data_IF_229306490247
#
_entry.id   IF_229306490247
#
_cell.length_a   1.000
_cell.length_b   1.000
_cell.length_c   1.000
_cell.angle_alpha   90.00
_cell.angle_beta   90.00
_cell.angle_gamma   90.00
#
_symmetry.space_group_name_H-M   'P 1'
#
loop_
_entity.id
_entity.type
_entity.pdbx_description
1 polymer ?
#
# COMPACT_ATOMS: atom_id res chain seq x y z
N UNK A 1 -9.34 -6.34 3.86
CA UNK A 1 -9.86 -4.78 3.58
C UNK A 1 -8.13 -3.92 2.96
N UNK A 2 -8.46 -4.06 1.82
CA UNK A 2 -7.27 -2.86 1.36
C UNK A 2 -7.48 -1.48 0.86
N UNK A 3 -6.44 -0.54 0.99
CA UNK A 3 -6.46 1.10 0.98
C UNK A 3 -5.05 1.11 0.14
N UNK A 4 -6.07 1.62 -1.09
CA UNK A 4 -4.79 2.11 -2.03
C UNK A 4 -4.22 3.79 -2.52
N UNK A 5 -3.60 4.28 -2.24
CA UNK A 5 -3.29 5.90 -2.97
C UNK A 5 -1.98 5.63 -3.86
N UNK A 6 -2.64 6.78 -4.97
CA UNK A 6 -1.95 6.42 -6.61
C UNK A 6 -2.13 8.26 -6.91
N UNK A 7 -1.13 8.14 -7.59
CA UNK A 7 -1.17 9.90 -8.25
C UNK A 7 -2.45 9.70 -9.45
N UNK A 8 -3.56 10.83 -9.16
CA UNK A 8 -4.57 10.87 -10.41
C UNK A 8 -3.55 10.39 -11.84
N UNK A 9 -4.26 10.00 -13.13
CA UNK A 9 -3.51 10.05 -14.29
C UNK A 9 -3.47 11.39 -14.93
N UNK A 10 -4.11 12.55 -14.86
CA UNK A 10 -4.09 13.59 -14.84
C UNK A 10 -2.51 14.29 -13.77
N UNK A 11 -1.94 14.01 -13.21
CA UNK A 11 -0.93 14.48 -12.17
C UNK A 11 0.05 13.59 -12.60
N UNK A 12 1.27 14.23 -13.40
CA UNK A 12 2.11 14.08 -14.09
C UNK A 12 3.17 14.02 -12.55
N UNK A 13 3.41 13.04 -11.84
CA UNK A 13 4.09 13.69 -10.94
C UNK A 13 5.62 13.35 -11.09
N UNK A 14 6.92 14.34 -10.58
CA UNK A 14 8.01 14.45 -10.85
C UNK A 14 8.43 12.92 -11.01
N UNK A 15 9.31 12.60 -12.14
CA UNK A 15 10.10 11.49 -12.17
C UNK A 15 10.88 11.35 -11.02
N UNK A 16 11.02 10.09 -9.89
CA UNK A 16 11.59 9.93 -9.25
C UNK A 16 13.22 9.74 -10.24
N UNK A 17 14.85 9.95 -9.38
CA UNK A 17 15.70 9.70 -10.37
C UNK A 17 15.69 8.37 -10.56
N UNK A 18 15.49 7.58 -12.07
CA UNK A 18 15.96 6.09 -12.57
C UNK A 18 17.83 6.48 -12.49
N UNK A 19 18.02 5.97 -11.44
CA UNK A 19 19.30 5.13 -11.39
C UNK A 19 19.76 4.02 -12.04
N UNK A 20 20.31 4.29 -13.48
CA UNK A 20 20.41 3.90 -14.81
C UNK A 20 21.43 2.81 -14.15
N UNK A 21 21.72 1.23 -14.15
CA UNK A 21 22.48 0.51 -13.63
C UNK A 21 23.52 0.57 -14.99
N UNK A 22 24.60 1.09 -14.90
CA UNK A 22 25.69 0.81 -15.69
C UNK A 22 26.80 -0.39 -15.44
N UNK A 23 26.91 -1.23 -15.83
CA UNK A 23 28.05 -2.08 -15.44
C UNK A 23 28.38 -3.27 -14.53
N UNK A 24 28.09 -4.66 -14.89
CA UNK A 24 28.72 -5.40 -13.93
C UNK A 24 30.25 -5.77 -13.95
N UNK A 25 30.45 -5.67 -13.21
CA UNK A 25 31.75 -5.89 -12.99
C UNK A 25 32.12 -7.71 -12.02
N UNK A 26 32.48 -8.76 -12.05
CA UNK A 26 32.82 -9.60 -11.03
C UNK A 26 33.99 -9.24 -9.87
N UNK A 27 33.50 -9.79 -9.27
CA UNK A 27 34.60 -9.68 -7.79
C UNK A 27 34.79 -7.92 -7.22
N UNK A 28 33.72 -7.96 -5.66
CA UNK A 28 34.00 -7.47 -4.90
C UNK A 28 33.08 -8.69 -3.66
N UNK A 29 33.85 -8.55 -2.62
CA UNK A 29 33.77 -8.75 -1.20
C UNK A 29 32.15 -8.43 -0.82
N UNK A 30 31.24 -8.96 -0.43
CA UNK A 30 29.94 -8.10 0.31
C UNK A 30 30.06 -7.33 1.35
N UNK A 31 30.19 -6.00 0.33
CA UNK A 31 29.66 -5.16 0.73
C UNK A 31 28.40 -4.95 1.16
N UNK A 32 27.69 -5.09 2.57
CA UNK A 32 26.39 -5.04 3.30
C UNK A 32 26.11 -3.82 2.46
N UNK A 33 24.88 -4.42 1.37
CA UNK A 33 24.24 -3.79 0.80
C UNK A 33 23.19 -2.40 1.18
N UNK A 34 23.33 -0.92 1.61
CA UNK A 34 22.85 -0.68 2.24
C UNK A 34 21.56 -0.67 1.93
N UNK A 35 20.57 -0.60 3.32
CA UNK A 35 18.91 -0.97 3.27
C UNK A 35 18.25 -0.55 2.37
N UNK A 36 17.86 -1.05 1.43
CA UNK A 36 16.59 -0.18 -0.04
C UNK A 36 15.45 -0.28 1.03
N UNK A 37 15.34 -0.32 1.99
CA UNK A 37 13.59 0.24 3.08
C UNK A 37 14.29 0.31 4.53
N UNK A 38 13.24 1.10 4.83
CA UNK A 38 13.50 1.90 6.21
C UNK A 38 11.96 1.28 6.67
N UNK A 39 11.99 1.29 7.98
CA UNK A 39 10.75 1.04 8.90
C UNK A 39 10.51 1.26 10.33
N UNK A 40 9.84 1.85 10.90
CA UNK A 40 9.41 2.99 12.03
C UNK A 40 8.43 3.44 12.38
N UNK A 41 8.06 3.62 14.03
CA UNK A 41 7.06 3.74 14.57
C UNK A 41 6.56 5.52 14.52
N UNK A 42 7.69 6.48 13.85
CA UNK A 42 6.89 7.45 13.00
C UNK A 42 6.71 7.82 12.21
N UNK A 43 5.73 8.70 11.57
CA UNK A 43 5.30 8.93 10.50
C UNK A 43 6.39 9.28 9.43
N UNK A 44 6.84 10.23 9.91
CA UNK A 44 8.24 10.95 9.24
C UNK A 44 9.45 10.07 8.58
N UNK A 45 9.51 8.96 8.20
CA UNK A 45 9.48 7.31 7.52
C UNK A 45 9.11 7.40 6.44
N UNK A 46 8.55 8.00 6.36
CA UNK A 46 7.44 8.33 4.58
C UNK A 46 8.27 8.52 3.90
N UNK A 47 8.59 9.99 4.48
CA UNK A 47 8.95 11.23 3.96
C UNK A 47 10.83 10.74 2.93
N UNK A 48 11.20 9.43 3.37
CA UNK A 48 12.88 9.05 3.02
C UNK A 48 12.57 8.12 2.09
N UNK A 49 11.32 8.01 1.74
CA UNK A 49 10.97 7.53 -0.13
C UNK A 49 11.98 8.14 -1.32
N UNK A 50 11.72 9.24 -0.76
CA UNK A 50 12.89 10.56 -1.37
C UNK A 50 14.23 9.93 -1.58
N UNK A 51 15.01 9.54 -0.40
CA UNK A 51 16.35 8.92 -0.38
C UNK A 51 16.67 8.12 -1.28
N UNK A 52 17.95 8.57 -1.86
CA UNK A 52 18.31 7.75 -2.77
C UNK A 52 18.55 6.56 -2.67
N UNK A 53 18.59 4.99 -3.09
CA UNK A 53 18.15 4.03 -2.86
C UNK A 53 16.98 3.36 -2.04
N UNK A 54 16.74 4.16 -1.99
CA UNK A 54 15.19 4.09 -0.69
C UNK A 54 13.66 3.82 -1.45
N UNK A 55 13.90 2.43 -1.61
CA UNK A 55 12.17 2.31 -2.49
C UNK A 55 11.29 1.41 -1.54
N UNK A 56 11.23 1.54 -0.81
CA UNK A 56 10.41 0.94 0.57
C UNK A 56 10.52 1.54 1.94
N UNK A 57 9.35 2.41 2.15
CA UNK A 57 9.20 3.00 3.97
C UNK A 57 7.76 2.26 4.29
N UNK A 58 8.02 1.71 5.29
CA UNK A 58 7.21 1.57 6.16
C UNK A 58 6.27 2.37 7.76
N UNK A 59 5.35 2.79 7.82
CA UNK A 59 5.30 3.37 8.80
C UNK A 59 4.68 2.45 10.31
N UNK A 60 4.75 2.11 11.02
CA UNK A 60 4.60 1.21 11.92
C UNK A 60 3.42 1.54 12.44
N UNK A 61 2.64 1.92 12.87
CA UNK A 61 1.55 2.64 13.65
C UNK A 61 0.38 2.31 14.54
N UNK A 62 0.45 2.39 15.90
CA UNK A 62 -0.80 1.47 16.48
C UNK A 62 -1.70 1.33 15.78
N UNK A 63 -2.86 0.43 15.63
CA UNK A 63 -4.13 0.20 15.64
C UNK A 63 -4.49 0.55 16.12
N UNK A 64 -6.03 1.53 15.86
CA UNK A 64 -7.29 2.22 16.44
C UNK A 64 -8.20 1.58 16.74
N UNK A 65 -8.57 1.42 18.07
CA UNK A 65 -9.93 0.56 18.09
C UNK A 65 -10.99 1.24 17.60
N UNK A 66 -10.96 2.41 17.26
CA UNK A 66 -12.06 2.87 16.71
C UNK A 66 -12.15 1.84 15.35
N UNK A 67 -11.14 1.60 14.26
CA UNK A 67 -11.22 1.10 13.48
C UNK A 67 -12.24 -0.50 13.38
N UNK A 68 -11.80 -1.10 14.86
CA UNK A 68 -12.58 -2.10 14.66
C UNK A 68 -14.04 -2.26 13.98
N UNK A 69 -14.63 -1.72 15.20
CA UNK A 69 -16.37 -0.95 14.68
C UNK A 69 -16.59 -0.57 13.07
N UNK A 70 -15.80 0.21 12.65
CA UNK A 70 -16.21 0.59 11.26
C UNK A 70 -16.00 -0.75 10.50
N UNK A 71 -14.52 -1.28 10.39
CA UNK A 71 -14.47 -2.79 9.91
C UNK A 71 -15.19 -3.69 10.22
N UNK A 72 -16.13 -4.01 10.96
CA UNK A 72 -17.03 -4.71 11.18
C UNK A 72 -18.08 -4.84 10.49
N UNK A 73 -18.51 -3.47 10.60
CA UNK A 73 -20.08 -2.84 9.55
C UNK A 73 -19.60 -3.30 7.95
N UNK A 74 -18.24 -2.59 7.81
CA UNK A 74 -18.22 -2.71 6.12
C UNK A 74 -17.73 -4.40 6.39
N UNK A 75 -17.30 -5.30 7.10
CA UNK A 75 -16.82 -6.64 6.95
C UNK A 75 -18.34 -7.78 6.54
N UNK A 76 -18.78 -7.24 7.50
CA UNK A 76 -20.70 -7.60 7.46
C UNK A 76 -21.38 -7.52 6.81
N UNK A 77 -21.38 -6.23 5.86
CA UNK A 77 -22.04 -5.47 4.65
C UNK A 77 -21.79 -6.57 3.56
N UNK A 78 -23.31 -7.38 2.74
CA UNK A 78 -23.11 -8.26 2.41
C UNK A 78 -22.88 -7.59 0.60
N UNK A 79 -22.97 -6.23 0.61
CA UNK A 79 -22.27 -5.79 -0.50
C UNK A 79 -20.59 -5.41 -0.50
N UNK A 80 -19.91 -5.83 -1.70
CA UNK A 80 -18.59 -5.65 -2.19
C UNK A 80 -18.30 -4.25 -1.91
N UNK A 81 -17.47 -3.80 -0.82
CA UNK A 81 -17.01 -2.18 -1.22
C UNK A 81 -15.81 -2.26 -2.01
N UNK A 82 -16.09 -1.43 -3.00
CA UNK A 82 -15.25 -0.83 -3.72
C UNK A 82 -15.57 0.58 -4.11
N UNK A 83 -14.84 1.78 -3.43
CA UNK A 83 -14.91 3.25 -3.48
C UNK A 83 -13.79 3.63 -3.95
N UNK A 84 -14.30 4.94 -5.26
CA UNK A 84 -13.12 5.75 -5.73
C UNK A 84 -12.86 6.87 -5.86
N UNK A 85 -12.35 7.61 -5.16
CA UNK A 85 -12.63 9.53 -4.75
C UNK A 85 -10.84 10.08 -5.09
N UNK A 86 -11.33 11.13 -5.95
CA UNK A 86 -10.62 12.00 -5.63
C UNK A 86 -9.96 12.90 -4.81
N UNK A 87 -8.64 13.25 -3.79
CA UNK A 87 -8.52 14.06 -2.56
C UNK A 87 -9.84 14.07 -2.19
N UNK A 88 -9.98 13.30 -1.32
CA UNK A 88 -11.10 13.51 -0.14
C UNK A 88 -11.12 13.81 0.35
N UNK A 89 -12.01 14.59 1.00
CA UNK A 89 -12.19 15.07 2.94
C UNK A 89 -12.29 13.53 3.53
N UNK A 90 -12.49 13.75 4.66
CA UNK A 90 -13.37 12.77 5.87
C UNK A 90 -14.27 13.15 5.70
N UNK A 91 -15.04 13.88 5.78
CA UNK A 91 -16.74 13.53 5.37
C UNK A 91 -17.22 13.29 4.74
N UNK A 92 -16.28 13.49 3.02
CA UNK A 92 -16.71 12.80 1.62
C UNK A 92 -16.24 11.35 1.98
N UNK A 93 -15.42 10.52 2.37
CA UNK A 93 -15.25 9.32 2.45
C UNK A 93 -16.35 8.72 4.20
N UNK A 94 -16.41 9.76 4.74
CA UNK A 94 -17.78 8.86 5.71
C UNK A 94 -19.09 8.94 4.99
N UNK A 95 -19.34 9.62 4.22
CA UNK A 95 -20.73 10.09 3.52
C UNK A 95 -21.13 8.75 2.35
N UNK A 96 -19.92 8.92 1.71
CA UNK A 96 -19.54 7.52 0.43
C UNK A 96 -20.03 5.98 1.26
N UNK A 97 -18.96 6.12 2.44
CA UNK A 97 -18.92 4.87 2.86
C UNK A 97 -20.67 4.64 3.28
N UNK A 98 -20.99 5.81 4.42
CA UNK A 98 -22.41 5.24 4.89
C UNK A 98 -23.78 4.78 3.46
N UNK A 99 -23.76 5.73 2.54
CA UNK A 99 -24.42 5.80 1.00
C UNK A 99 -24.18 4.19 1.22
N UNK A 100 -22.95 3.80 0.76
CA UNK A 100 -22.79 2.46 0.08
C UNK A 100 -22.73 1.51 0.64
N UNK A 101 -23.17 1.69 2.12
CA UNK A 101 -23.74 0.52 3.09
C UNK A 101 -25.06 -0.01 3.33
N UNK A 102 -25.34 1.71 3.38
CA UNK A 102 -27.07 1.65 3.72
C UNK A 102 -27.10 1.68 5.34
N UNK A 103 -26.13 2.47 6.24
CA UNK A 103 -25.73 2.26 7.21
C UNK A 103 -26.77 4.04 7.92
N UNK A 104 -27.41 3.51 8.27
CA UNK A 104 -28.76 4.60 9.06
C UNK A 104 -28.16 5.25 10.64
N UNK A 105 -27.67 3.91 11.42
CA UNK A 105 -27.64 3.90 13.07
C UNK A 105 -26.88 4.80 13.25
N UNK A 106 -27.14 6.05 14.19
CA UNK A 106 -25.59 6.65 14.95
C UNK A 106 -24.72 6.36 15.25
N UNK A 107 -24.73 5.27 15.84
CA UNK A 107 -23.47 4.68 16.40
C UNK A 107 -22.27 3.89 14.94
N UNK A 108 -22.75 3.21 14.31
CA UNK A 108 -22.34 2.91 12.73
C UNK A 108 -21.89 3.98 12.31
N UNK A 109 -22.88 5.05 11.65
CA UNK A 109 -22.16 6.78 11.27
C UNK A 109 -20.80 7.26 12.33
N UNK A 110 -20.79 7.07 13.19
CA UNK A 110 -20.14 7.61 14.10
C UNK A 110 -18.50 6.81 14.09
N UNK A 111 -18.71 5.65 13.93
CA UNK A 111 -17.60 4.66 14.18
C UNK A 111 -17.14 4.89 12.14
N UNK A 112 -17.81 4.90 11.56
CA UNK A 112 -17.40 5.31 9.93
C UNK A 112 -17.12 6.66 9.58
N UNK A 113 -17.13 7.63 10.19
CA UNK A 113 -16.88 8.89 10.01
C UNK A 113 -15.26 8.87 10.72
N UNK A 114 -15.06 8.07 12.00
CA UNK A 114 -14.33 7.99 12.66
C UNK A 114 -12.88 7.27 11.77
N UNK A 115 -13.40 6.37 10.94
CA UNK A 115 -12.43 5.42 9.98
C UNK A 115 -12.44 6.78 8.87
N UNK A 116 -13.05 6.99 8.42
CA UNK A 116 -13.11 7.97 7.03
C UNK A 116 -12.23 9.11 7.33
N UNK A 117 -12.04 9.84 8.59
CA UNK A 117 -11.04 10.68 8.86
C UNK A 117 -9.58 10.05 8.82
N UNK A 118 -9.89 8.99 9.45
CA UNK A 118 -8.41 8.08 9.19
C UNK A 118 -7.47 7.99 7.61
N UNK A 119 -8.87 7.64 6.87
CA UNK A 119 -8.16 7.06 5.14
C UNK A 119 -7.89 8.02 4.58
N UNK A 120 -8.94 9.62 4.84
CA UNK A 120 -8.56 11.13 4.68
C UNK A 120 -7.07 11.39 4.66
N UNK A 121 -6.73 11.56 6.14
CA UNK A 121 -5.78 11.53 6.56
C UNK A 121 -4.60 10.90 5.45
N UNK A 122 -4.68 9.45 5.42
CA UNK A 122 -3.45 9.16 4.84
C UNK A 122 -3.56 9.70 3.35
N UNK A 123 -4.57 9.64 2.99
CA UNK A 123 -4.57 10.38 1.39
C UNK A 123 -4.18 12.23 1.76
N UNK A 124 -4.01 13.01 2.84
CA UNK A 124 -3.36 14.14 2.70
C UNK A 124 -1.97 13.97 2.95
N UNK A 125 -1.33 13.10 3.76
CA UNK A 125 0.11 12.34 3.78
C UNK A 125 0.37 11.83 3.06
N UNK A 126 -0.21 11.34 1.87
CA UNK A 126 0.21 10.91 0.29
C UNK A 126 0.69 12.09 -0.05
N UNK A 127 -0.57 12.66 -0.51
CA UNK A 127 -0.38 14.00 -0.95
C UNK A 127 1.08 14.97 -0.74
N UNK A 128 1.16 14.73 0.81
CA UNK A 128 2.73 15.98 1.47
C UNK A 128 3.56 15.10 0.57
N UNK A 129 3.54 13.75 1.14
CA UNK A 129 4.98 12.98 0.77
C UNK A 129 5.38 13.17 -1.14
N UNK A 130 4.40 12.79 -1.75
CA UNK A 130 4.69 12.69 -3.11
C UNK A 130 4.37 13.82 -4.05
N UNK A 131 3.68 15.17 -3.41
CA UNK A 131 3.35 16.04 -4.19
C UNK A 131 2.61 16.23 -4.80
N UNK A 132 1.82 15.16 -4.91
CA UNK A 132 0.27 14.79 -6.34
C UNK A 132 -0.86 16.44 -5.60
N UNK A 133 -1.45 16.46 -6.22
CA UNK A 133 -2.22 17.29 -5.61
C UNK A 133 -3.70 16.79 -5.11
N UNK A 134 -3.94 16.26 -6.31
CA UNK A 134 -5.00 15.46 -6.25
C UNK A 134 -4.94 13.46 -5.94
N UNK A 135 -4.68 12.93 -4.55
CA UNK A 135 -4.26 11.84 -5.13
C UNK A 135 -5.37 11.04 -5.31
N UNK A 136 -5.23 10.12 -5.79
CA UNK A 136 -6.78 8.96 -6.11
C UNK A 136 -6.96 7.71 -4.94
N UNK A 137 -7.93 7.62 -4.15
CA UNK A 137 -8.46 7.00 -3.42
C UNK A 137 -8.81 5.85 -3.56
N UNK A 138 -7.90 4.45 -3.53
CA UNK A 138 -9.15 3.38 -3.86
C UNK A 138 -9.39 2.62 -2.53
N UNK A 139 -10.59 2.21 -1.79
CA UNK A 139 -10.88 1.39 -0.89
C UNK A 139 -11.66 0.41 -0.95
N UNK A 140 -11.29 -0.80 -1.29
CA UNK A 140 -11.37 -2.07 -1.50
C UNK A 140 -12.21 -3.07 0.09
N UNK A 141 -12.79 -3.75 -0.13
CA UNK A 141 -12.52 -5.39 -0.03
C UNK A 141 -12.45 -6.56 -0.54
N UNK A 142 -11.53 -6.63 -0.57
CA UNK A 142 -11.07 -8.12 -1.63
C UNK A 142 -11.27 -9.66 -0.92
N UNK A 143 -11.91 -10.37 -1.66
CA UNK A 143 -12.56 -11.61 -1.09
C UNK A 143 -11.41 -12.65 -1.11
N UNK A 144 -10.63 -12.72 -2.67
CA UNK A 144 -9.34 -13.29 -3.00
C UNK A 144 -8.14 -12.93 -2.88
N UNK A 145 -7.94 -12.13 -2.02
CA UNK A 145 -6.96 -11.98 -1.83
C UNK A 145 -6.04 -10.83 -2.14
N UNK A 146 -6.67 -10.18 -3.02
CA UNK A 146 -6.01 -9.54 -4.02
C UNK A 146 -4.95 -10.11 -5.45
N UNK A 147 -4.18 -9.33 -5.51
CA UNK A 147 -2.77 -9.32 -6.29
C UNK A 147 -1.89 -10.37 -5.91
N UNK A 148 -1.89 -12.03 -6.23
CA UNK A 148 -1.45 -12.73 -6.01
C UNK A 148 0.11 -13.21 -6.78
N UNK A 149 0.73 -11.94 -7.33
CA UNK A 149 1.67 -12.28 -8.29
C UNK A 149 2.89 -11.17 -7.28
N UNK A 150 4.21 -11.14 -7.20
CA UNK A 150 5.22 -10.10 -7.36
C UNK A 150 5.06 -9.78 -8.50
N UNK A 151 5.32 -8.32 -8.62
CA UNK A 151 5.31 -7.74 -9.85
C UNK A 151 6.08 -6.05 -9.23
N UNK A 152 6.66 -5.95 -10.02
CA UNK A 152 6.60 -4.10 -9.78
C UNK A 152 6.05 -3.01 -10.37
N UNK A 153 5.78 -2.28 -8.96
CA UNK A 153 4.10 -1.19 -9.51
C UNK A 153 4.62 -0.12 -10.18
N UNK A 154 3.70 0.17 -11.36
CA UNK A 154 3.87 1.09 -12.41
C UNK A 154 3.61 1.99 -12.29
N UNK A 155 2.88 2.76 -11.20
CA UNK A 155 2.93 3.91 -10.71
C UNK A 155 3.94 4.48 -10.09
N UNK A 156 4.46 5.84 -10.34
CA UNK A 156 5.44 6.29 -9.59
C UNK A 156 5.59 6.31 -8.13
N UNK A 157 4.40 6.17 -7.29
CA UNK A 157 4.91 5.91 -6.02
C UNK A 157 3.12 5.26 -5.97
N UNK A 158 2.91 4.69 -4.78
CA UNK A 158 1.98 4.22 -3.94
C UNK A 158 2.04 3.92 -2.27
N UNK A 159 0.45 4.10 -1.68
CA UNK A 159 0.93 3.92 -0.39
C UNK A 159 -0.80 2.80 -0.32
N UNK A 160 -0.08 2.08 0.42
CA UNK A 160 -1.23 0.72 1.20
C UNK A 160 -1.03 0.86 2.73
N UNK A 161 -2.23 0.66 2.62
CA UNK A 161 -2.72 0.32 4.59
C UNK A 161 -3.91 -0.84 4.28
N UNK A 162 -3.41 -1.89 4.58
CA UNK A 162 -4.75 -2.90 4.83
C UNK A 162 -4.87 -3.01 6.56
N UNK A 163 -6.47 -2.81 6.79
CA UNK A 163 -7.12 -2.80 7.72
C UNK A 163 -7.76 -4.10 8.46
N UNK A 164 -8.07 -4.63 7.35
CA UNK A 164 -8.09 -6.37 8.02
C UNK A 164 -7.92 -7.48 7.19
N UNK A 165 -7.46 -8.52 7.60
CA UNK A 165 -7.16 -9.60 6.85
C UNK A 165 -5.13 -9.43 6.28
N UNK A 166 -4.95 -10.78 6.06
CA UNK A 166 -3.49 -10.38 5.84
C UNK A 166 -2.83 -8.92 4.92
N UNK A 167 -1.77 -8.52 5.53
CA UNK A 167 -1.24 -7.49 4.65
C UNK A 167 -0.79 -7.26 3.43
N UNK A 168 -0.10 -6.74 2.95
CA UNK A 168 0.58 -6.78 1.75
C UNK A 168 1.83 -7.36 1.74
N UNK A 169 2.29 -8.65 1.05
CA UNK A 169 3.80 -8.80 0.71
C UNK A 169 4.48 -8.52 0.36
N UNK A 170 5.56 -8.46 0.10
CA UNK A 170 6.92 -7.86 -0.28
C UNK A 170 8.18 -8.86 -0.15
N UNK A 171 9.03 -8.71 -1.29
CA UNK A 171 10.31 -8.61 -1.03
C UNK A 171 11.72 -8.06 -1.35
N UNK A 172 12.14 -8.43 -0.46
CA UNK A 172 13.96 -7.30 -0.38
C UNK A 172 14.80 -7.62 -2.09
N UNK A 173 15.30 -6.53 -2.27
CA UNK A 173 15.64 -6.43 -3.62
C UNK A 173 16.70 -7.50 -3.69
N UNK A 174 17.70 -8.41 -3.03
CA UNK A 174 18.05 -9.21 -2.88
C UNK A 174 17.77 -11.03 -2.98
N UNK A 175 16.34 -10.72 -2.75
CA UNK A 175 15.31 -12.10 -2.45
C UNK A 175 14.60 -12.50 -4.04
N UNK A 176 14.56 -11.25 -4.85
CA UNK A 176 13.64 -11.43 -6.03
C UNK A 176 14.52 -11.52 -7.06
N UNK A 177 14.44 -12.56 -8.21
CA UNK A 177 14.36 -12.81 -9.52
C UNK A 177 13.46 -11.97 -10.69
N UNK A 178 14.46 -10.69 -10.56
CA UNK A 178 13.63 -9.85 -11.36
C UNK A 178 13.13 -10.46 -12.79
N UNK A 179 13.68 -10.96 -13.34
CA UNK A 179 13.12 -11.69 -14.71
C UNK A 179 12.11 -12.11 -14.62
N UNK A 180 11.84 -12.91 -13.92
CA UNK A 180 10.82 -13.86 -13.75
C UNK A 180 9.91 -13.58 -13.15
N UNK A 181 9.77 -12.33 -12.94
CA UNK A 181 8.24 -11.02 -11.95
C UNK A 181 7.36 -11.00 -13.35
N UNK A 182 6.18 -11.48 -12.82
CA UNK A 182 4.86 -11.60 -13.39
C UNK A 182 4.27 -13.27 -13.75
N UNK A 183 3.06 -13.13 -14.26
CA UNK A 183 3.08 -15.00 -14.77
C UNK A 183 3.52 -14.99 -16.13
N UNK A 184 4.01 -14.60 -17.04
CA UNK A 184 4.61 -15.54 -18.30
C UNK A 184 3.80 -16.12 -18.93
N UNK A 185 2.60 -16.88 -18.83
CA UNK A 185 1.65 -17.57 -18.72
C UNK A 185 1.83 -19.24 -17.81
N UNK A 186 2.38 -18.43 -16.37
CA UNK A 186 2.72 -19.28 -15.75
C UNK A 186 1.31 -19.39 -14.58
N UNK A 187 1.06 -20.61 -14.10
CA UNK A 187 0.28 -20.43 -12.54
C UNK A 187 0.86 -19.72 -11.39
N UNK A 188 0.18 -19.00 -10.60
CA UNK A 188 0.54 -17.90 -9.27
C UNK A 188 1.53 -18.40 -8.80
N UNK A 189 1.64 -20.07 -8.65
CA UNK A 189 2.86 -20.63 -7.29
C UNK A 189 3.75 -20.88 -8.61
N UNK A 190 3.78 -21.20 -9.51
CA UNK A 190 4.93 -20.99 -9.97
C UNK A 190 5.47 -19.83 -11.02
N UNK A 191 5.15 -19.07 -10.86
CA UNK A 191 5.38 -17.63 -10.69
C UNK A 191 5.81 -17.10 -9.54
N UNK A 192 5.20 -17.22 -8.63
CA UNK A 192 6.00 -17.34 -7.60
C UNK A 192 7.36 -17.45 -7.00
N UNK A 193 7.46 -19.13 -7.36
CA UNK A 193 8.95 -20.19 -7.06
C UNK A 193 10.24 -19.47 -8.01
N UNK A 194 9.47 -19.06 -9.25
CA UNK A 194 10.15 -18.57 -9.93
C UNK A 194 10.78 -16.99 -9.56
N UNK A 195 9.95 -16.73 -9.00
CA UNK A 195 10.53 -14.99 -8.91
C UNK A 195 11.16 -14.98 -7.56
N UNK A 196 11.20 -15.81 -6.58
CA UNK A 196 11.22 -15.62 -5.30
C UNK A 196 12.33 -16.67 -4.75
N UNK A 197 13.75 -15.83 -4.12
CA UNK A 197 14.87 -16.57 -4.49
C UNK A 197 14.50 -17.84 -3.07
N UNK A 198 14.10 -17.15 -2.24
CA UNK A 198 14.02 -18.01 -0.43
C UNK A 198 12.94 -17.35 -0.08
N UNK A 199 11.63 -18.61 -0.18
CA UNK A 199 10.19 -18.24 0.38
C UNK A 199 10.14 -18.11 1.77
N UNK A 200 11.43 -18.08 2.88
CA UNK A 200 11.19 -18.13 4.09
C UNK A 200 11.35 -16.33 4.37
N UNK A 201 11.94 -15.77 3.38
CA UNK A 201 12.19 -14.31 3.10
C UNK A 201 11.32 -13.74 2.70
N UNK A 202 10.30 -14.76 2.38
CA UNK A 202 8.73 -13.58 2.02
C UNK A 202 8.51 -12.65 3.12
N UNK A 203 8.54 -11.34 3.51
CA UNK A 203 8.33 -10.27 4.32
C UNK A 203 6.57 -9.94 3.80
N UNK A 204 5.78 -9.77 5.53
CA UNK A 204 4.39 -9.30 5.04
C UNK A 204 4.05 -7.98 5.72
N UNK A 205 3.55 -7.31 5.48
CA UNK A 205 3.29 -5.42 6.31
C UNK A 205 1.91 -6.15 7.15
N UNK A 206 2.21 -5.73 8.28
CA UNK A 206 1.26 -6.02 9.44
C UNK A 206 -0.14 -5.34 8.90
N UNK A 207 -1.33 -5.41 9.57
CA UNK A 207 -2.50 -5.72 9.40
C UNK A 207 -2.25 -3.69 10.62
N UNK A 208 -2.62 -2.45 9.40
CA UNK A 208 -2.80 -1.56 10.41
C UNK A 208 -1.68 -0.46 9.77
N UNK A 209 -0.63 -1.18 9.60
CA UNK A 209 0.43 -0.25 9.32
C UNK A 209 0.39 0.06 7.63
N UNK A 210 1.22 1.50 7.46
CA UNK A 210 1.43 1.96 6.06
C UNK A 210 2.31 2.14 5.54
N UNK A 211 2.26 1.30 4.18
CA UNK A 211 3.80 1.07 3.35
C UNK A 211 3.51 2.10 2.21
N UNK A 212 4.76 2.57 1.75
CA UNK A 212 5.19 3.56 0.61
C UNK A 212 5.77 2.98 -0.58
N UNK A 213 5.54 3.06 -1.52
CA UNK A 213 6.75 2.36 -2.55
C UNK A 213 6.18 2.91 -3.91
#
# INVERSE_FOLDING_TARGET
MNYHLEPNASDQALPLPVSRATGFSPEASPERTKPHYLQASHLSVLHEIRTKGINLCIWQRENKPYWHAAIETILTNPRSLALDLTAPTPTEVAEQLCSFLGVDSYAAKSSLTSFGTDVANLAALFATVSGVKHPRLRLTRQEDGGCVLFHPDTPSLRMICTYAGPGTQWLENDNVRRQELGSRGRSHEAATDAAVIDPARIRTISTGHVVLF
#
